data_IF_392447281201
#
_entry.id   IF_392447281201
#
_cell.length_a   1.000
_cell.length_b   1.000
_cell.length_c   1.000
_cell.angle_alpha   90.00
_cell.angle_beta   90.00
_cell.angle_gamma   90.00
#
_symmetry.space_group_name_H-M   'P 1'
#
loop_
_entity.id
_entity.type
_entity.pdbx_description
1 polymer ?
#
# COMPACT_ATOMS: atom_id res chain seq x y z
N UNK A 1 -12.59 -24.00 -16.07
CA UNK A 1 -11.68 -22.55 -16.11
C UNK A 1 -10.83 -22.98 -15.13
N UNK A 2 -9.59 -23.35 -15.28
CA UNK A 2 -8.13 -23.76 -14.44
C UNK A 2 -8.89 -22.92 -12.86
N UNK A 3 -8.56 -23.60 -12.18
CA UNK A 3 -9.03 -22.77 -10.90
C UNK A 3 -7.71 -21.61 -10.40
N UNK A 4 -6.57 -21.44 -11.37
CA UNK A 4 -5.74 -20.29 -10.68
C UNK A 4 -6.11 -18.98 -11.69
N UNK A 5 -7.02 -19.09 -13.30
CA UNK A 5 -7.01 -18.33 -14.03
C UNK A 5 -7.68 -16.59 -13.19
N UNK A 6 -9.20 -17.37 -12.46
CA UNK A 6 -9.75 -16.34 -12.04
C UNK A 6 -9.21 -15.28 -10.72
N UNK A 7 -8.05 -15.87 -10.15
CA UNK A 7 -6.91 -15.35 -9.18
C UNK A 7 -6.52 -14.56 -9.80
N UNK A 8 -5.54 -15.01 -10.87
CA UNK A 8 -5.08 -14.60 -11.45
C UNK A 8 -5.61 -13.22 -12.82
N UNK A 9 -6.81 -12.91 -12.82
CA UNK A 9 -7.22 -11.80 -13.37
C UNK A 9 -7.95 -11.19 -12.34
N UNK A 10 -8.28 -11.31 -11.27
CA UNK A 10 -8.78 -10.35 -10.19
C UNK A 10 -6.99 -9.57 -9.48
N UNK A 11 -6.05 -10.19 -9.76
CA UNK A 11 -4.76 -9.83 -9.65
C UNK A 11 -4.65 -8.77 -10.60
N UNK A 12 -4.63 -8.97 -11.71
CA UNK A 12 -4.50 -8.27 -12.70
C UNK A 12 -5.27 -6.56 -12.87
N UNK A 13 -6.35 -7.13 -12.50
CA UNK A 13 -7.42 -5.81 -11.92
C UNK A 13 -6.78 -4.91 -11.02
N UNK A 14 -6.51 -5.86 -9.78
CA UNK A 14 -6.30 -4.43 -8.72
C UNK A 14 -4.98 -4.35 -8.88
N UNK A 15 -4.13 -4.56 -9.82
CA UNK A 15 -3.04 -3.76 -10.34
C UNK A 15 -3.26 -2.66 -10.97
N UNK A 16 -4.33 -2.75 -12.19
CA UNK A 16 -4.88 -1.84 -12.66
C UNK A 16 -5.41 -0.70 -12.23
N UNK A 17 -6.11 -1.04 -11.22
CA UNK A 17 -6.95 -0.38 -9.82
C UNK A 17 -6.29 0.70 -9.18
N UNK A 18 -4.94 0.18 -9.04
CA UNK A 18 -4.17 0.59 -7.87
C UNK A 18 -3.30 1.88 -8.77
N UNK A 19 -2.85 1.33 -10.32
CA UNK A 19 -2.16 2.56 -10.88
C UNK A 19 -2.65 3.09 -11.38
N UNK A 20 -4.67 3.28 -11.85
CA UNK A 20 -5.12 3.74 -12.08
C UNK A 20 -5.36 5.12 -10.87
N UNK A 21 -5.54 4.65 -9.45
CA UNK A 21 -5.81 5.27 -8.46
C UNK A 21 -4.91 6.24 -7.94
N UNK A 22 -3.91 5.43 -8.07
CA UNK A 22 -2.58 6.42 -7.92
C UNK A 22 -1.73 7.46 -9.11
N UNK A 23 -2.44 7.46 -10.13
CA UNK A 23 -2.26 7.92 -11.26
C UNK A 23 -3.95 9.66 -10.66
N UNK A 24 -4.57 9.40 -10.35
CA UNK A 24 -6.25 10.48 -9.73
C UNK A 24 -5.14 11.04 -9.33
N UNK A 25 -4.70 10.37 -8.49
CA UNK A 25 -4.04 11.36 -6.71
C UNK A 25 -2.77 11.98 -7.10
N UNK A 26 -1.86 11.65 -8.19
CA UNK A 26 -0.84 12.60 -8.63
C UNK A 26 -1.38 13.89 -9.60
N UNK A 27 -2.76 13.51 -10.00
CA UNK A 27 -3.14 14.95 -11.25
C UNK A 27 -4.50 15.48 -10.19
N UNK A 28 -4.64 14.99 -8.79
CA UNK A 28 -5.45 15.91 -8.46
C UNK A 28 -5.02 17.12 -7.42
N UNK A 29 -4.20 17.54 -7.81
CA UNK A 29 -3.49 18.59 -7.24
C UNK A 29 -3.14 18.41 -5.55
N UNK A 30 -3.66 18.16 -4.64
CA UNK A 30 -3.66 18.12 -3.28
C UNK A 30 -3.92 16.71 -2.81
N UNK A 31 -2.76 16.08 -2.81
CA UNK A 31 -2.71 14.63 -2.20
C UNK A 31 -3.79 13.98 -1.34
N UNK A 32 -4.40 15.07 -0.20
CA UNK A 32 -5.36 14.97 0.93
C UNK A 32 -6.53 14.78 0.37
N UNK A 33 -7.12 15.62 -0.54
CA UNK A 33 -8.50 15.85 -1.12
C UNK A 33 -8.75 14.76 -2.26
N UNK A 34 -7.43 14.39 -2.96
CA UNK A 34 -7.49 13.47 -3.97
C UNK A 34 -7.86 12.08 -3.11
N UNK A 35 -7.21 12.05 -2.39
CA UNK A 35 -7.16 10.69 -1.63
C UNK A 35 -8.54 10.37 -0.89
N UNK A 36 -8.83 11.26 -0.51
CA UNK A 36 -10.49 11.60 -0.18
C UNK A 36 -11.28 11.00 -0.69
N UNK A 37 -11.32 11.99 -2.10
CA UNK A 37 -12.37 11.53 -2.67
C UNK A 37 -12.19 10.04 -3.52
N UNK A 38 -10.98 9.43 -4.00
CA UNK A 38 -11.23 8.19 -4.05
C UNK A 38 -11.43 6.67 -3.22
N UNK A 39 -11.79 7.38 -1.54
CA UNK A 39 -11.91 6.47 -0.62
C UNK A 39 -13.26 6.87 -0.46
N UNK A 40 -13.94 8.16 -0.60
CA UNK A 40 -15.76 8.00 -0.76
C UNK A 40 -15.83 7.04 -2.16
N UNK A 41 -15.83 7.30 -3.30
CA UNK A 41 -15.79 6.79 -4.66
C UNK A 41 -15.94 5.37 -4.29
N UNK A 42 -14.75 4.86 -3.57
CA UNK A 42 -14.62 3.25 -3.64
C UNK A 42 -15.47 2.70 -2.02
N UNK A 43 -15.84 3.15 -1.37
CA UNK A 43 -16.73 3.25 -0.68
C UNK A 43 -18.19 3.26 -1.31
N UNK A 44 -18.99 3.74 -1.73
CA UNK A 44 -19.50 4.47 -2.53
C UNK A 44 -19.95 3.02 -3.55
N UNK A 45 -18.87 2.83 -4.60
CA UNK A 45 -18.54 1.71 -5.36
C UNK A 45 -19.75 0.28 -4.75
N UNK A 46 -19.46 0.17 -3.22
CA UNK A 46 -19.38 -1.35 -2.59
C UNK A 46 -20.52 -0.82 -1.68
N UNK A 47 -20.80 0.58 -1.60
CA UNK A 47 -22.31 0.11 -0.55
C UNK A 47 -23.58 -0.22 -1.14
N UNK A 48 -23.93 -0.43 -2.76
CA UNK A 48 -25.42 -0.72 -3.28
C UNK A 48 -25.06 -2.54 -2.76
N UNK A 49 -23.95 -2.84 -2.46
CA UNK A 49 -23.61 -4.09 -2.37
C UNK A 49 -23.87 -4.93 -0.82
N UNK A 50 -24.08 -4.01 0.13
CA UNK A 50 -23.99 -4.23 1.43
C UNK A 50 -25.08 -5.15 2.02
N UNK A 51 -26.63 -4.96 1.17
CA UNK A 51 -27.55 -5.65 1.67
C UNK A 51 -27.64 -7.00 1.78
N UNK A 52 -26.76 -7.31 -0.13
CA UNK A 52 -26.79 -8.82 -0.41
C UNK A 52 -25.73 -9.93 0.43
N UNK A 53 -25.11 -9.09 1.41
CA UNK A 53 -23.83 -9.44 1.90
C UNK A 53 -24.72 -10.18 3.73
N UNK A 54 -24.35 -10.93 4.10
CA UNK A 54 -24.66 -11.07 5.77
C UNK A 54 -23.80 -10.67 6.67
N UNK A 55 -24.65 -9.94 7.58
CA UNK A 55 -23.84 -8.94 8.84
C UNK A 55 -23.34 -9.73 9.53
N UNK A 56 -21.42 -9.28 9.46
CA UNK A 56 -20.23 -9.32 10.59
C UNK A 56 -20.85 -10.20 12.04
N UNK A 57 -20.76 -10.89 12.32
CA UNK A 57 -20.65 -11.09 13.79
C UNK A 57 -19.84 -10.38 14.70
N UNK A 58 -21.08 -10.33 16.19
CA UNK A 58 -21.08 -9.09 17.29
C UNK A 58 -19.31 -9.12 16.89
N UNK A 59 -18.80 -9.80 17.29
CA UNK A 59 -16.98 -10.04 17.78
C UNK A 59 -16.37 -9.06 16.40
N UNK A 60 -16.61 -9.89 15.27
CA UNK A 60 -15.75 -9.39 14.34
C UNK A 60 -16.02 -7.63 13.84
N UNK A 61 -16.72 -6.63 15.05
CA UNK A 61 -16.59 -5.47 14.96
C UNK A 61 -15.79 -4.91 15.64
N UNK A 62 -15.26 -5.38 16.69
CA UNK A 62 -14.08 -5.33 17.26
C UNK A 62 -12.57 -4.84 16.47
N UNK A 63 -12.24 -6.21 15.52
CA UNK A 63 -11.67 -5.96 14.67
C UNK A 63 -11.44 -5.30 13.40
N UNK A 64 -13.08 -4.96 13.33
CA UNK A 64 -13.29 -3.73 12.11
C UNK A 64 -12.59 -2.75 12.82
N UNK A 65 -13.08 -2.00 13.53
CA UNK A 65 -12.53 -0.95 14.31
C UNK A 65 -11.23 -0.26 14.53
N UNK A 66 -10.74 -1.28 15.06
CA UNK A 66 -9.30 -1.86 15.02
C UNK A 66 -8.50 -1.19 13.69
N UNK A 67 -8.69 -2.09 12.35
CA UNK A 67 -8.58 -1.88 10.83
C UNK A 67 -9.11 -0.59 10.61
N UNK A 68 -9.96 0.23 11.14
CA UNK A 68 -10.13 1.33 10.70
C UNK A 68 -9.23 2.52 11.31
N UNK A 69 -9.38 2.45 12.51
CA UNK A 69 -8.04 3.31 12.91
C UNK A 69 -6.49 3.24 12.55
N UNK A 70 -5.84 1.58 12.23
CA UNK A 70 -4.69 1.61 11.76
C UNK A 70 -5.28 1.80 10.41
N UNK A 71 -5.94 1.53 9.27
CA UNK A 71 -6.09 1.73 7.92
C UNK A 71 -5.96 3.77 7.96
N UNK A 72 -6.82 4.39 9.08
CA UNK A 72 -6.50 5.67 8.90
C UNK A 72 -5.56 6.38 9.39
N UNK A 73 -4.23 5.81 10.39
CA UNK A 73 -3.09 6.21 10.87
C UNK A 73 -1.99 5.70 9.26
N UNK A 74 -2.18 4.70 8.57
CA UNK A 74 -1.72 4.21 7.27
C UNK A 74 -1.47 5.34 6.53
N UNK A 75 -2.81 5.93 6.14
CA UNK A 75 -3.48 7.36 5.41
C UNK A 75 -3.21 8.60 5.82
N UNK A 76 -2.78 9.21 7.07
CA UNK A 76 -2.51 9.99 7.38
C UNK A 76 -0.50 10.33 7.25
N UNK A 77 0.08 8.89 7.62
CA UNK A 77 1.46 8.58 7.36
C UNK A 77 1.48 8.93 6.07
N UNK A 78 1.05 8.62 5.00
CA UNK A 78 1.16 8.49 3.59
C UNK A 78 1.06 10.21 2.84
N UNK A 79 -0.08 10.71 3.48
CA UNK A 79 -0.33 12.13 3.26
C UNK A 79 1.07 12.88 3.48
N UNK A 80 1.52 12.50 4.79
CA UNK A 80 3.06 13.19 5.29
C UNK A 80 3.77 13.26 4.85
N UNK A 81 4.13 11.78 3.99
CA UNK A 81 5.57 11.62 3.95
C UNK A 81 4.90 11.94 2.29
N UNK A 82 3.93 11.70 1.39
CA UNK A 82 4.36 12.76 -0.07
C UNK A 82 3.98 14.09 0.53
N UNK A 83 3.55 14.90 1.21
CA UNK A 83 3.97 16.59 1.54
C UNK A 83 5.27 17.04 1.97
N UNK A 84 6.22 15.79 2.36
CA UNK A 84 7.64 16.29 3.12
C UNK A 84 8.19 15.93 1.82
N UNK A 85 7.77 14.95 0.99
CA UNK A 85 9.25 13.92 0.29
C UNK A 85 8.64 13.59 -0.70
N UNK A 86 9.17 13.67 -2.00
CA UNK A 86 8.79 13.51 -3.31
C UNK A 86 8.87 12.37 -3.92
N UNK A 87 7.19 11.76 -4.11
CA UNK A 87 6.75 11.21 -4.61
C UNK A 87 8.00 9.70 -5.32
N UNK A 88 8.91 9.68 -6.22
CA UNK A 88 9.79 9.22 -6.55
C UNK A 88 11.07 8.41 -5.50
N UNK A 89 10.96 9.13 -4.29
CA UNK A 89 11.91 9.08 -2.97
C UNK A 89 11.16 8.47 -2.06
N UNK A 90 9.84 8.67 -2.04
CA UNK A 90 9.14 8.21 -0.88
C UNK A 90 8.72 6.59 -1.00
N UNK A 91 8.14 7.37 -2.54
CA UNK A 91 6.90 5.53 -3.13
C UNK A 91 7.73 4.21 -2.71
N UNK A 92 8.75 4.21 -3.21
CA UNK A 92 10.01 3.16 -3.36
C UNK A 92 10.11 2.25 -1.50
N UNK A 93 10.08 3.46 -0.74
CA UNK A 93 10.52 2.83 0.75
C UNK A 93 9.26 2.30 1.04
N UNK A 94 7.66 2.91 0.60
CA UNK A 94 6.74 2.63 0.96
C UNK A 94 6.40 1.41 0.82
N UNK A 95 6.70 1.32 -0.63
CA UNK A 95 6.36 -0.06 -1.48
C UNK A 95 7.20 -1.25 -1.40
N UNK A 96 8.31 -1.07 -0.97
CA UNK A 96 9.52 -2.41 -1.21
C UNK A 96 9.54 -2.26 0.26
N UNK A 97 9.51 -2.03 1.20
CA UNK A 97 9.71 -1.99 2.83
C UNK A 97 8.29 -2.77 3.24
N UNK A 98 7.46 -2.67 2.38
CA UNK A 98 5.73 -3.37 2.97
C UNK A 98 6.10 -4.69 2.78
N UNK A 99 6.46 -5.57 1.69
CA UNK A 99 6.05 -6.83 1.76
C UNK A 99 7.09 -7.50 2.77
N UNK A 100 8.37 -7.31 3.03
CA UNK A 100 9.38 -7.42 4.20
C UNK A 100 8.93 -7.63 5.42
N UNK A 101 7.89 -5.99 5.80
CA UNK A 101 7.58 -6.03 6.86
C UNK A 101 6.10 -6.77 7.48
N UNK A 102 5.64 -7.43 5.91
CA UNK A 102 4.05 -8.11 6.35
C UNK A 102 4.92 -9.92 6.69
N UNK A 103 5.86 -9.83 5.61
CA UNK A 103 6.40 -10.79 5.92
C UNK A 103 7.17 -11.70 7.15
N UNK A 104 7.67 -10.34 7.68
CA UNK A 104 8.24 -10.68 9.03
C UNK A 104 6.99 -10.97 10.11
N UNK A 105 5.86 -10.12 10.26
CA UNK A 105 4.71 -9.76 11.13
C UNK A 105 4.15 -11.19 10.76
N UNK A 106 3.67 -12.13 8.95
CA UNK A 106 3.65 -13.36 9.05
C UNK A 106 4.05 -14.09 9.87
N UNK A 107 5.50 -14.36 10.11
CA UNK A 107 6.33 -15.20 10.87
C UNK A 107 5.86 -15.17 12.06
N UNK A 108 6.00 -13.90 12.59
CA UNK A 108 6.11 -13.89 14.26
C UNK A 108 4.67 -13.41 14.66
N UNK A 109 3.54 -12.88 13.73
CA UNK A 109 2.16 -12.96 14.70
C UNK A 109 1.34 -14.50 14.51
N UNK A 110 1.98 -14.84 12.93
CA UNK A 110 1.33 -15.64 12.43
C UNK A 110 1.84 -16.90 12.77
N UNK A 111 2.64 -17.10 13.24
CA UNK A 111 3.59 -18.63 12.54
C UNK A 111 4.10 -19.20 11.45
N UNK A 112 3.60 -18.71 10.59
CA UNK A 112 3.77 -18.64 9.35
C UNK A 112 5.14 -19.13 8.44
N UNK A 113 5.51 -20.29 8.14
CA UNK A 113 7.05 -20.00 7.58
C UNK A 113 6.69 -20.17 5.94
N UNK A 114 7.76 -19.50 5.74
CA UNK A 114 8.21 -19.28 4.10
C UNK A 114 8.95 -20.00 3.71
N UNK A 115 9.12 -20.93 3.27
CA UNK A 115 10.07 -21.63 2.00
C UNK A 115 11.02 -20.75 1.95
N UNK A 116 12.26 -21.54 1.23
CA UNK A 116 13.84 -20.56 1.09
C UNK A 116 13.35 -20.04 -0.57
N UNK A 117 12.29 -20.63 -1.19
CA UNK A 117 11.89 -20.42 -2.72
C UNK A 117 10.92 -18.84 -2.59
N UNK A 118 10.00 -18.65 -1.44
CA UNK A 118 9.28 -17.94 -1.32
C UNK A 118 10.12 -16.48 -0.52
N UNK A 119 10.90 -17.03 0.18
CA UNK A 119 11.83 -15.63 0.90
C UNK A 119 12.43 -15.21 -0.28
N UNK A 120 13.13 -16.01 -1.23
CA UNK A 120 13.87 -15.80 -2.49
C UNK A 120 13.32 -14.74 -2.87
N UNK A 121 12.08 -14.86 -3.56
CA UNK A 121 10.87 -14.25 -4.29
C UNK A 121 10.75 -13.23 -3.87
N UNK A 122 10.50 -13.13 -2.46
CA UNK A 122 10.06 -11.86 -1.67
C UNK A 122 11.72 -10.99 -1.64
N UNK A 123 12.27 -11.18 -1.08
CA UNK A 123 13.76 -10.59 -1.07
C UNK A 123 13.73 -10.10 -2.83
N UNK A 124 14.19 -10.81 -3.34
CA UNK A 124 14.29 -10.01 -4.85
C UNK A 124 13.65 -8.98 -5.28
N UNK A 125 12.08 -9.25 -5.16
CA UNK A 125 10.79 -8.24 -5.38
C UNK A 125 10.86 -7.25 -4.69
N UNK A 126 11.32 -7.46 -3.71
CA UNK A 126 11.36 -5.88 -3.09
C UNK A 126 12.81 -5.27 -2.87
N UNK A 127 13.74 -5.73 -3.37
CA UNK A 127 15.12 -5.21 -4.12
C UNK A 127 14.71 -4.44 -5.22
N UNK A 128 14.17 -5.19 -6.14
CA UNK A 128 13.64 -4.40 -7.17
C UNK A 128 12.98 -3.52 -7.02
N UNK A 129 11.86 -3.10 -6.43
CA UNK A 129 11.17 -2.10 -5.81
C UNK A 129 12.30 -1.31 -5.31
N UNK A 130 13.01 -1.30 -4.38
CA UNK A 130 14.27 -0.44 -3.52
C UNK A 130 15.04 0.12 -5.11
N UNK A 131 15.66 -0.90 -5.62
CA UNK A 131 16.70 -0.20 -6.89
C UNK A 131 16.19 0.32 -7.78
N UNK A 132 14.84 -0.02 -8.47
CA UNK A 132 14.08 1.01 -9.58
C UNK A 132 13.88 2.06 -9.15
N UNK A 133 13.94 2.71 -7.88
CA UNK A 133 13.95 4.03 -7.63
C UNK A 133 15.26 4.59 -6.78
N UNK A 134 16.29 4.10 -6.23
CA UNK A 134 17.39 4.81 -6.38
C UNK A 134 17.84 6.19 -7.69
N UNK A 135 18.12 7.20 -6.99
CA UNK A 135 18.13 8.25 -7.75
C UNK A 135 19.28 7.93 -9.14
N UNK A 136 19.09 8.18 -9.80
CA UNK A 136 19.77 8.32 -11.35
C UNK A 136 21.05 9.32 -11.08
N UNK A 137 21.83 9.45 -11.44
CA UNK A 137 23.00 10.18 -11.07
C UNK A 137 22.43 11.75 -11.35
N UNK A 138 21.75 11.84 -12.52
CA UNK A 138 21.07 13.41 -12.84
C UNK A 138 20.02 13.81 -11.52
N UNK A 139 19.38 13.55 -10.63
CA UNK A 139 18.70 13.65 -10.03
C UNK A 139 19.00 14.03 -8.33
N UNK A 140 20.33 13.11 -8.25
CA UNK A 140 21.15 13.26 -7.14
C UNK A 140 21.15 14.63 -6.48
N UNK A 141 21.17 16.16 -7.74
CA UNK A 141 22.34 17.32 -7.01
C UNK A 141 20.97 17.86 -7.00
N UNK A 142 19.33 17.78 -6.98
CA UNK A 142 18.21 18.34 -6.78
C UNK A 142 17.17 18.63 -5.67
N UNK A 143 17.62 16.70 -4.84
CA UNK A 143 16.73 16.69 -3.91
C UNK A 143 17.03 16.55 -2.77
N UNK A 144 17.03 17.76 -1.73
CA UNK A 144 17.26 17.45 -0.13
C UNK A 144 16.18 16.65 0.47
N UNK A 145 17.02 15.65 0.77
CA UNK A 145 16.16 14.29 1.63
C UNK A 145 16.05 14.90 3.40
N UNK A 146 14.11 15.14 3.08
CA UNK A 146 14.02 14.94 4.49
C UNK A 146 13.65 13.93 5.36
N UNK A 147 14.37 13.86 5.79
CA UNK A 147 14.57 12.42 7.06
C UNK A 147 13.22 12.45 7.77
N UNK A 148 12.16 13.56 7.96
CA UNK A 148 11.07 12.87 8.54
C UNK A 148 10.05 12.24 7.33
N UNK A 149 10.28 12.62 5.97
CA UNK A 149 9.51 12.14 5.08
C UNK A 149 9.72 10.74 4.96
N UNK A 150 11.31 9.94 5.49
CA UNK A 150 11.45 9.09 5.05
C UNK A 150 10.85 8.05 6.18
N UNK A 151 10.85 8.52 7.53
CA UNK A 151 10.37 7.96 8.98
C UNK A 151 8.55 8.19 8.44
N UNK A 152 8.17 8.72 7.93
CA UNK A 152 6.76 8.92 7.49
C UNK A 152 6.44 7.75 6.55
N UNK A 153 7.55 7.66 5.52
CA UNK A 153 7.32 6.51 4.27
C UNK A 153 7.58 5.18 5.15
N UNK A 154 8.23 4.95 6.13
CA UNK A 154 8.64 3.55 6.85
C UNK A 154 7.28 3.23 7.38
N UNK A 155 6.63 4.45 8.29
CA UNK A 155 4.85 3.97 9.56
C UNK A 155 4.02 3.41 8.24
N UNK A 156 4.13 3.49 6.77
CA UNK A 156 3.35 2.91 6.12
C UNK A 156 3.81 1.87 5.18
N UNK A 157 4.67 1.12 5.86
CA UNK A 157 5.03 -0.04 5.57
C UNK A 157 4.57 -1.06 6.35
#
# INVERSE_FOLDING_TARGET
MSESLLPVILCLLSAVTVAATNMFVKRGGDVLTARMAVAIVMGLSVLPFAPFVPTPPPETWSLILISVVVHWFYQFCLVRALHRGDLSLVFPVMRGLAPLVTACAAIFVLNEYLTVLQSAGLLLASLAIIVFALPTGQTATARKLDRSALVWALLTA
#
